data_IF_965862054642
#
_entry.id   IF_965862054642
#
_cell.length_a   1.000
_cell.length_b   1.000
_cell.length_c   1.000
_cell.angle_alpha   90.00
_cell.angle_beta   90.00
_cell.angle_gamma   90.00
#
_symmetry.space_group_name_H-M   'P 1'
#
loop_
_entity.id
_entity.type
_entity.pdbx_description
1 polymer ?
#
# COMPACT_ATOMS: atom_id res chain seq x y z
N UNK A 1 20.19 -28.98 6.04
CA UNK A 1 20.02 -27.97 4.68
C UNK A 1 19.69 -26.80 5.73
N UNK A 2 20.54 -25.61 6.18
CA UNK A 2 20.18 -24.50 6.79
C UNK A 2 19.01 -23.46 6.00
N UNK A 3 17.94 -23.57 6.46
CA UNK A 3 16.90 -22.27 5.98
C UNK A 3 17.71 -21.07 6.17
N UNK A 4 17.53 -20.50 4.63
CA UNK A 4 18.03 -19.56 4.12
C UNK A 4 17.20 -18.17 4.81
N UNK A 5 17.72 -17.59 5.52
CA UNK A 5 16.90 -16.02 6.25
C UNK A 5 15.70 -15.58 5.60
N UNK A 6 14.95 -15.30 6.20
CA UNK A 6 13.67 -14.79 5.64
C UNK A 6 14.30 -13.63 4.83
N UNK A 7 13.46 -13.02 3.99
CA UNK A 7 13.70 -11.82 2.91
C UNK A 7 12.31 -10.70 3.46
N UNK A 8 12.79 -9.74 4.17
CA UNK A 8 11.98 -8.65 4.84
C UNK A 8 10.52 -7.94 3.44
N UNK A 9 9.58 -8.14 4.67
CA UNK A 9 8.62 -7.64 4.11
C UNK A 9 8.66 -6.23 4.23
N UNK A 10 8.48 -5.01 2.81
CA UNK A 10 8.81 -3.69 3.11
C UNK A 10 7.19 -3.06 2.63
N UNK A 11 7.10 -2.31 3.87
CA UNK A 11 5.27 -1.70 4.11
C UNK A 11 5.56 -0.43 3.51
N UNK A 12 5.34 0.47 2.49
CA UNK A 12 5.26 2.03 3.04
C UNK A 12 4.03 2.70 3.78
N UNK A 13 4.33 3.65 4.82
CA UNK A 13 3.09 4.06 5.48
C UNK A 13 2.22 3.19 6.53
N UNK A 14 3.79 2.56 6.95
CA UNK A 14 3.18 1.46 8.35
C UNK A 14 2.55 2.05 9.66
N UNK A 15 2.82 3.40 10.18
CA UNK A 15 2.55 4.02 11.16
C UNK A 15 0.96 4.16 11.57
N UNK A 16 0.39 3.39 10.84
CA UNK A 16 -1.12 3.20 11.08
C UNK A 16 -1.75 2.77 10.61
N UNK A 17 -3.41 2.36 10.74
CA UNK A 17 -4.18 1.61 10.01
C UNK A 17 -4.12 0.57 9.65
N UNK A 18 -4.33 0.29 8.54
CA UNK A 18 -3.54 -1.02 7.97
C UNK A 18 -2.45 -1.35 7.12
N UNK A 19 -1.88 -0.61 6.81
CA UNK A 19 -0.29 -0.41 7.20
C UNK A 19 0.52 -1.22 8.74
N UNK A 20 -0.29 -0.05 9.80
CA UNK A 20 0.28 -0.65 10.85
C UNK A 20 -0.72 -2.23 11.45
N UNK A 21 -1.40 -2.58 11.08
CA UNK A 21 -1.86 -3.74 11.00
C UNK A 21 -0.97 -4.70 10.28
N UNK A 22 -0.78 -4.66 9.01
CA UNK A 22 -0.02 -5.23 8.40
C UNK A 22 1.37 -5.95 8.92
N UNK A 23 2.00 -4.91 9.42
CA UNK A 23 3.35 -4.73 10.04
C UNK A 23 3.04 -5.72 11.13
N UNK A 24 2.20 -5.26 12.38
CA UNK A 24 1.79 -6.39 12.91
C UNK A 24 1.17 -7.77 12.74
N UNK A 25 0.94 -8.07 11.82
CA UNK A 25 0.47 -9.57 11.54
C UNK A 25 1.94 -10.46 10.86
N UNK A 26 2.82 -9.77 10.16
CA UNK A 26 4.01 -10.68 9.53
C UNK A 26 5.01 -10.58 10.86
N UNK A 27 5.25 -9.16 11.60
CA UNK A 27 6.11 -9.34 12.92
C UNK A 27 5.29 -11.05 13.87
N UNK A 28 4.07 -10.97 14.09
CA UNK A 28 3.59 -12.20 14.63
C UNK A 28 3.64 -13.53 13.90
N UNK A 29 3.88 -13.33 12.57
CA UNK A 29 4.17 -14.92 11.73
C UNK A 29 5.98 -15.03 12.03
N UNK A 30 6.92 -14.32 12.88
CA UNK A 30 8.18 -13.91 12.78
C UNK A 30 8.76 -13.56 11.20
N UNK A 31 7.86 -12.54 10.43
CA UNK A 31 8.67 -12.17 8.99
C UNK A 31 9.66 -10.88 9.40
N UNK A 32 10.12 -11.11 9.03
CA UNK A 32 11.07 -9.20 8.89
C UNK A 32 10.56 -8.44 8.39
N UNK A 33 10.45 -7.29 9.01
CA UNK A 33 9.41 -6.29 8.63
C UNK A 33 10.19 -5.01 8.57
N UNK A 34 10.19 -4.18 7.22
CA UNK A 34 10.59 -2.71 7.09
C UNK A 34 9.37 -2.11 7.51
N UNK A 35 9.33 -0.99 7.62
CA UNK A 35 8.36 0.17 7.54
C UNK A 35 8.71 1.88 7.06
N UNK A 36 8.24 2.03 5.88
CA UNK A 36 8.65 3.63 6.42
C UNK A 36 7.53 4.61 6.67
N UNK A 37 7.86 5.80 7.76
CA UNK A 37 6.78 6.27 8.21
C UNK A 37 7.22 7.64 7.84
N UNK A 38 6.24 8.37 7.91
CA UNK A 38 6.61 10.42 7.80
C UNK A 38 6.40 10.94 8.85
N UNK A 39 5.12 11.03 9.71
CA UNK A 39 5.25 11.64 11.08
C UNK A 39 5.48 10.16 11.95
N UNK A 40 6.05 10.25 13.51
CA UNK A 40 6.56 9.72 14.30
C UNK A 40 5.26 9.52 15.34
N UNK A 41 5.00 8.13 15.43
CA UNK A 41 3.54 8.01 16.22
C UNK A 41 3.55 6.63 17.44
N UNK A 42 3.44 7.21 18.14
CA UNK A 42 3.44 5.94 19.56
C UNK A 42 3.44 4.36 18.88
N UNK A 43 2.82 4.41 18.06
CA UNK A 43 3.14 2.60 17.43
C UNK A 43 4.29 2.33 16.40
N UNK A 44 4.88 3.24 16.14
CA UNK A 44 6.42 3.24 15.62
C UNK A 44 7.54 2.96 16.81
N UNK A 45 7.12 3.35 17.80
CA UNK A 45 8.35 2.46 19.12
C UNK A 45 7.77 1.23 19.09
N UNK A 46 6.32 1.09 19.15
CA UNK A 46 6.03 -0.19 19.31
C UNK A 46 6.60 -1.34 18.36
N UNK A 47 6.33 -0.96 17.25
CA UNK A 47 7.11 -1.62 16.11
C UNK A 47 8.48 -1.88 16.32
N UNK A 48 9.18 -1.01 16.44
CA UNK A 48 10.95 -1.23 16.55
C UNK A 48 10.66 -1.97 17.82
N UNK A 49 10.14 -1.79 19.11
CA UNK A 49 10.34 -3.17 20.20
C UNK A 49 10.14 -4.48 19.40
N UNK A 50 8.93 -4.22 18.19
CA UNK A 50 8.68 -5.67 18.33
C UNK A 50 9.16 -6.23 17.27
N UNK A 51 10.45 -5.47 17.10
CA UNK A 51 11.78 -5.95 15.99
C UNK A 51 11.43 -5.81 14.33
N UNK A 52 10.50 -4.16 13.60
CA UNK A 52 10.98 -3.90 12.64
C UNK A 52 11.86 -2.65 12.56
N UNK A 53 12.45 -3.05 11.27
CA UNK A 53 13.21 -2.03 10.91
C UNK A 53 12.21 -0.51 10.52
N UNK A 54 12.30 0.31 10.78
CA UNK A 54 11.71 1.55 10.89
C UNK A 54 12.29 2.72 10.44
N UNK A 55 11.99 3.11 9.39
CA UNK A 55 12.64 4.30 8.40
C UNK A 55 11.27 5.17 8.41
N UNK A 56 11.96 6.56 8.94
CA UNK A 56 11.27 7.87 8.36
C UNK A 56 11.81 8.06 7.18
N UNK A 57 10.58 8.70 6.36
CA UNK A 57 10.78 9.15 4.52
C UNK A 57 10.01 9.95 4.11
N UNK A 58 9.89 10.84 3.70
CA UNK A 58 9.11 12.07 3.37
C UNK A 58 8.63 11.66 1.55
N UNK A 59 7.53 11.42 1.25
CA UNK A 59 7.72 10.99 -0.28
C UNK A 59 6.64 12.20 -0.86
N UNK A 60 6.90 13.00 -0.29
CA UNK A 60 6.24 14.43 -1.06
C UNK A 60 7.27 15.24 -2.04
N UNK A 61 8.58 14.60 -2.24
CA UNK A 61 9.43 14.83 -3.14
C UNK A 61 10.88 13.30 -3.83
N UNK A 62 10.87 13.65 -4.71
CA UNK A 62 11.97 12.88 -5.78
C UNK A 62 12.90 12.30 -4.56
N UNK A 63 13.58 13.07 -4.17
CA UNK A 63 14.91 13.26 -3.25
C UNK A 63 14.57 12.40 -1.96
N UNK A 64 13.73 12.41 -1.32
CA UNK A 64 12.99 11.77 -0.18
C UNK A 64 12.28 10.40 -0.91
N UNK A 65 12.18 9.91 -1.39
CA UNK A 65 11.57 8.79 -2.18
C UNK A 65 13.01 8.02 -2.30
N UNK A 66 13.75 8.57 -3.30
CA UNK A 66 15.24 7.58 -3.69
C UNK A 66 16.35 7.69 -2.39
N UNK A 67 16.29 8.75 -1.48
CA UNK A 67 16.85 8.40 -0.24
C UNK A 67 16.28 7.48 0.99
N UNK A 68 14.85 6.89 0.88
CA UNK A 68 13.92 5.65 1.36
C UNK A 68 14.80 4.60 0.66
N UNK A 69 14.67 4.98 -1.07
CA UNK A 69 15.18 3.27 -1.55
C UNK A 69 16.61 3.21 -0.98
N UNK A 70 17.57 4.03 -1.07
CA UNK A 70 19.00 3.82 -0.68
C UNK A 70 19.05 3.28 0.89
N UNK A 71 18.09 3.55 1.70
CA UNK A 71 18.11 3.25 3.14
C UNK A 71 17.66 1.63 3.35
N UNK A 72 16.78 1.20 2.46
CA UNK A 72 16.50 -0.03 2.50
C UNK A 72 17.44 -1.24 1.83
N UNK A 73 18.07 -0.50 0.77
CA UNK A 73 18.99 -1.08 0.05
C UNK A 73 20.32 -1.56 0.85
N UNK A 74 20.35 -0.59 2.26
CA UNK A 74 21.81 -0.55 2.72
C UNK A 74 21.17 -1.70 3.95
N UNK A 75 19.68 -1.88 4.18
CA UNK A 75 19.19 -2.60 5.45
C UNK A 75 19.05 -4.16 4.96
N UNK A 76 19.03 -4.14 3.53
CA UNK A 76 18.81 -6.20 3.46
C UNK A 76 19.27 -6.53 1.88
N UNK A 77 19.89 -7.18 1.80
CA UNK A 77 20.35 -7.90 0.68
C UNK A 77 19.13 -7.91 -0.40
N UNK A 78 17.41 -8.56 0.39
CA UNK A 78 16.76 -8.55 -0.39
C UNK A 78 15.44 -8.31 -0.22
N UNK A 79 14.32 -8.31 -0.99
CA UNK A 79 12.72 -8.53 -0.19
C UNK A 79 11.97 -9.46 -0.45
N UNK A 80 11.01 -10.16 -0.02
CA UNK A 80 9.89 -10.58 -0.06
C UNK A 80 9.00 -10.13 -0.63
N UNK A 81 8.80 -8.94 -0.09
CA UNK A 81 7.85 -8.20 -0.86
C UNK A 81 7.84 -6.38 -0.52
N UNK A 82 7.08 -5.75 -1.43
CA UNK A 82 7.02 -4.61 -1.33
C UNK A 82 5.38 -4.01 -1.66
N UNK A 83 4.94 -3.81 -0.13
CA UNK A 83 3.47 -3.09 0.06
C UNK A 83 3.74 -1.61 0.01
N UNK A 84 2.75 -0.99 -1.32
CA UNK A 84 2.99 0.43 -1.49
C UNK A 84 0.96 0.71 -0.62
N UNK A 85 1.30 0.90 0.76
CA UNK A 85 0.73 1.65 1.05
C UNK A 85 0.32 2.61 1.66
N UNK A 86 1.66 3.67 1.56
CA UNK A 86 1.76 5.11 2.00
C UNK A 86 0.26 5.75 0.93
N UNK A 87 -0.47 6.66 1.34
CA UNK A 87 -1.65 7.19 0.67
C UNK A 87 -1.81 8.75 1.90
N UNK A 88 -2.06 9.76 0.35
CA UNK A 88 -2.90 10.74 1.19
C UNK A 88 -4.10 11.15 0.55
N UNK A 89 -4.90 11.82 1.11
CA UNK A 89 -6.20 12.02 0.67
C UNK A 89 -6.49 13.73 0.83
N UNK A 90 -6.81 14.42 -0.19
CA UNK A 90 -6.47 15.80 -0.47
C UNK A 90 -8.52 15.63 -1.35
N UNK A 91 -9.20 16.86 -0.89
CA UNK A 91 -10.61 17.44 -1.73
C UNK A 91 -9.68 18.57 -2.12
N UNK A 92 -10.63 18.48 -3.41
CA UNK A 92 -10.81 19.81 -4.25
C UNK A 92 -11.69 20.86 -3.48
N UNK A 93 -10.98 21.63 -2.74
CA UNK A 93 -11.59 23.20 -2.04
C UNK A 93 -11.35 24.32 -2.64
N UNK A 94 -12.74 25.30 -2.78
CA UNK A 94 -12.39 26.56 -3.22
C UNK A 94 -11.11 27.20 -2.24
N UNK A 95 -10.60 28.04 -3.19
CA UNK A 95 -9.61 28.71 -2.24
C UNK A 95 -7.89 27.81 -2.51
N UNK A 96 -8.33 26.51 -2.79
CA UNK A 96 -6.63 25.46 -2.75
C UNK A 96 -6.39 25.78 -4.45
N UNK A 97 -4.97 25.64 -4.48
CA UNK A 97 -4.47 25.24 -5.74
C UNK A 97 -4.40 23.85 -6.25
N UNK A 98 -6.01 23.77 -7.34
CA UNK A 98 -6.15 22.72 -8.16
C UNK A 98 -4.59 21.67 -8.80
N UNK A 99 -3.41 22.32 -8.78
CA UNK A 99 -2.56 22.11 -9.53
C UNK A 99 -1.86 21.56 -8.38
N UNK A 100 -1.60 22.12 -7.45
CA UNK A 100 -0.78 21.50 -6.14
C UNK A 100 -1.83 20.20 -5.88
N UNK A 101 -3.27 20.44 -5.45
CA UNK A 101 -3.36 19.11 -5.19
C UNK A 101 -3.55 17.56 -5.80
N UNK A 102 -3.78 18.32 -7.77
CA UNK A 102 -3.16 17.08 -8.41
C UNK A 102 -1.90 16.57 -8.25
N UNK A 103 -0.53 17.40 -8.24
CA UNK A 103 0.61 16.84 -8.04
C UNK A 103 1.07 16.54 -6.97
N UNK A 104 0.20 16.98 -5.94
CA UNK A 104 0.80 16.30 -4.44
C UNK A 104 0.06 14.47 -4.71
N UNK A 105 -1.36 14.47 -5.01
CA UNK A 105 -1.89 13.24 -5.58
C UNK A 105 -1.35 12.30 -6.16
N UNK A 106 -0.50 12.46 -6.93
CA UNK A 106 0.15 11.77 -8.13
C UNK A 106 1.68 11.78 -7.78
N UNK A 107 2.23 12.91 -7.01
CA UNK A 107 3.58 12.50 -6.40
C UNK A 107 3.64 11.35 -5.12
N UNK A 108 2.31 11.00 -4.67
CA UNK A 108 2.48 10.00 -3.44
C UNK A 108 1.84 8.80 -4.10
N UNK A 109 0.86 8.60 -5.13
CA UNK A 109 0.70 6.99 -5.30
C UNK A 109 1.22 6.82 -6.52
N UNK A 110 1.65 7.74 -7.20
CA UNK A 110 2.11 7.58 -8.40
C UNK A 110 3.63 7.45 -8.65
N UNK A 111 4.45 8.55 -8.78
CA UNK A 111 5.91 8.75 -8.92
C UNK A 111 6.70 8.23 -7.46
N UNK A 112 5.68 8.00 -6.43
CA UNK A 112 6.51 7.57 -5.13
C UNK A 112 6.73 5.99 -5.47
N UNK A 113 5.40 4.83 -5.73
CA UNK A 113 5.88 3.77 -6.54
C UNK A 113 6.29 3.50 -7.45
N UNK A 114 6.18 4.32 -8.46
CA UNK A 114 6.99 4.46 -9.97
C UNK A 114 8.58 3.98 -9.40
N UNK A 115 8.91 5.14 -8.76
CA UNK A 115 10.26 5.47 -8.36
C UNK A 115 11.39 3.86 -7.22
N UNK A 116 10.18 3.73 -6.43
CA UNK A 116 10.86 2.83 -5.68
C UNK A 116 10.59 1.09 -5.96
N UNK A 117 9.56 1.13 -7.19
CA UNK A 117 9.76 -0.06 -7.93
C UNK A 117 10.80 -0.17 -8.99
N UNK A 118 11.56 1.04 -9.45
CA UNK A 118 12.33 1.02 -9.99
C UNK A 118 14.03 0.52 -9.19
N UNK A 119 13.89 1.49 -8.12
CA UNK A 119 14.91 1.30 -7.37
C UNK A 119 15.18 0.38 -6.43
N UNK A 120 13.92 -0.42 -6.33
CA UNK A 120 14.24 -1.71 -5.31
C UNK A 120 14.06 -3.08 -6.18
N UNK A 121 13.38 -3.12 -7.69
CA UNK A 121 13.41 -4.43 -8.60
C UNK A 121 14.61 -5.20 -8.08
N UNK A 122 15.54 -5.20 -8.40
CA UNK A 122 16.59 -6.15 -8.01
C UNK A 122 16.65 -7.04 -6.63
N UNK A 123 16.27 -5.99 -5.48
CA UNK A 123 16.05 -6.61 -4.31
C UNK A 123 14.78 -7.94 -4.07
N UNK A 124 14.34 -7.85 -5.06
CA UNK A 124 12.70 -8.70 -5.44
C UNK A 124 13.09 -10.15 -6.55
N UNK A 125 13.82 -9.49 -7.24
CA UNK A 125 14.48 -10.54 -8.67
C UNK A 125 15.77 -11.66 -7.76
N UNK A 126 16.12 -12.61 -8.76
CA UNK A 126 17.15 -13.53 -8.28
C UNK A 126 16.90 -14.44 -7.38
N UNK A 127 15.35 -14.51 -7.43
CA UNK A 127 15.61 -15.65 -5.62
C UNK A 127 14.38 -16.88 -6.19
N UNK A 128 14.12 -17.11 -7.64
CA UNK A 128 13.22 -18.09 -8.20
C UNK A 128 12.20 -17.52 -8.71
N UNK A 129 11.29 -18.23 -9.70
CA UNK A 129 10.06 -17.92 -10.17
C UNK A 129 8.73 -17.72 -9.29
N UNK A 130 7.75 -16.76 -9.35
CA UNK A 130 6.90 -15.68 -8.49
C UNK A 130 7.99 -15.65 -7.24
N UNK A 131 9.08 -15.40 -6.35
CA UNK A 131 9.87 -15.23 -5.09
C UNK A 131 9.59 -14.04 -5.15
N UNK A 132 9.37 -12.98 -5.39
CA UNK A 132 9.06 -11.51 -5.21
C UNK A 132 7.55 -11.44 -5.71
N UNK A 133 6.90 -9.79 -5.01
CA UNK A 133 5.63 -9.38 -5.01
C UNK A 133 5.84 -8.28 -4.29
N UNK A 134 4.64 -7.22 -5.22
CA UNK A 134 4.77 -6.05 -5.36
C UNK A 134 3.06 -5.56 -5.29
N UNK A 135 2.84 -5.42 -3.90
CA UNK A 135 1.80 -4.96 -4.00
C UNK A 135 0.71 -3.49 -3.96
N UNK A 136 0.41 -2.85 -4.91
CA UNK A 136 -0.42 -1.06 -4.56
C UNK A 136 -1.63 -1.05 -4.44
N UNK A 137 -1.64 -0.82 -3.43
CA UNK A 137 -3.55 -0.30 -2.07
C UNK A 137 -3.79 1.15 -2.97
N UNK A 138 -4.63 0.55 -4.19
CA UNK A 138 -5.65 1.34 -5.37
C UNK A 138 -6.98 1.90 -4.30
N UNK A 139 -7.68 1.89 -4.75
CA UNK A 139 -9.00 2.42 -3.95
C UNK A 139 -10.24 1.99 -4.91
N UNK A 140 -11.42 1.52 -4.62
CA UNK A 140 -12.71 1.00 -5.22
C UNK A 140 -13.60 2.54 -6.28
N UNK A 141 -12.73 3.62 -6.00
CA UNK A 141 -12.91 5.11 -6.69
C UNK A 141 -12.46 4.45 -8.30
N UNK A 142 -11.85 3.78 -8.35
CA UNK A 142 -10.81 3.60 -9.82
C UNK A 142 -11.85 3.62 -10.72
N UNK A 143 -12.77 2.19 -10.25
CA UNK A 143 -13.79 1.62 -10.92
C UNK A 143 -15.60 3.37 -11.29
N UNK A 144 -15.22 3.50 -10.26
CA UNK A 144 -16.60 4.84 -9.97
C UNK A 144 -16.74 6.27 -10.42
N UNK A 145 -15.47 6.15 -10.10
CA UNK A 145 -14.58 7.96 -10.27
C UNK A 145 -15.03 8.48 -8.82
N UNK A 146 -14.52 10.02 -8.56
CA UNK A 146 -15.11 11.17 -7.69
C UNK A 146 -16.15 12.60 -8.21
N UNK A 147 -16.44 12.78 -7.70
CA UNK A 147 -16.93 14.38 -8.18
C UNK A 147 -16.07 15.33 -7.09
N UNK A 148 -15.61 14.72 -5.65
CA UNK A 148 -14.74 15.28 -4.73
C UNK A 148 -14.00 15.43 -4.57
N UNK A 149 -13.07 14.47 -5.03
CA UNK A 149 -11.64 14.10 -5.12
C UNK A 149 -11.10 13.63 -6.12
N UNK A 150 -11.01 14.48 -7.37
CA UNK A 150 -10.70 14.01 -8.64
C UNK A 150 -9.52 13.61 -8.97
N UNK A 151 -8.64 14.40 -8.19
CA UNK A 151 -7.33 14.19 -8.40
C UNK A 151 -6.52 12.98 -7.47
N UNK A 152 -7.47 12.62 -6.56
CA UNK A 152 -7.26 11.30 -6.15
C UNK A 152 -7.67 10.37 -6.51
N UNK A 153 -8.63 10.14 -7.57
CA UNK A 153 -9.52 8.95 -7.69
C UNK A 153 -8.55 9.04 -9.45
N UNK A 154 -7.77 10.43 -10.19
CA UNK A 154 -7.33 10.20 -11.29
C UNK A 154 -5.63 9.11 -10.55
N UNK A 155 -5.48 9.61 -9.66
CA UNK A 155 -4.08 9.16 -8.90
C UNK A 155 -3.99 7.35 -8.40
N UNK A 156 -5.37 7.30 -8.20
CA UNK A 156 -5.27 5.98 -8.17
C UNK A 156 -5.66 4.98 -9.15
N UNK A 157 -6.15 5.55 -10.25
CA UNK A 157 -6.62 4.93 -11.39
C UNK A 157 -5.11 4.58 -12.44
N UNK A 158 -4.44 5.79 -12.18
CA UNK A 158 -2.98 5.53 -12.45
C UNK A 158 -1.82 4.41 -12.48
N UNK A 159 -2.26 4.54 -10.38
CA UNK A 159 -1.24 3.45 -9.97
C UNK A 159 -1.90 2.04 -10.43
N UNK A 160 -3.39 2.18 -10.36
CA UNK A 160 -4.00 0.74 -11.01
C UNK A 160 -3.44 0.37 -12.08
N UNK A 161 -3.37 1.47 -13.40
CA UNK A 161 -2.81 0.93 -14.38
C UNK A 161 -1.37 0.24 -14.37
N UNK A 162 -0.65 1.47 -13.48
CA UNK A 162 0.64 0.68 -13.38
C UNK A 162 1.17 -0.43 -12.76
N UNK A 163 0.25 -1.51 -11.95
CA UNK A 163 0.30 -2.32 -11.55
C UNK A 163 0.45 -3.38 -12.29
N UNK A 164 -0.33 -3.08 -13.89
CA UNK A 164 -0.35 -4.43 -15.08
C UNK A 164 1.07 -4.01 -16.36
N UNK A 165 1.51 -3.06 -16.15
CA UNK A 165 2.69 -2.23 -16.30
C UNK A 165 3.92 -3.36 -15.55
N UNK A 166 4.04 -2.91 -14.72
CA UNK A 166 5.10 -3.75 -13.87
C UNK A 166 4.51 -5.07 -13.76
N UNK A 167 3.49 -5.78 -13.57
CA UNK A 167 3.35 -7.24 -13.56
C UNK A 167 3.97 -7.35 -14.81
N UNK A 168 3.48 -6.80 -16.54
CA UNK A 168 4.36 -7.26 -17.48
C UNK A 168 5.68 -6.87 -17.63
N UNK A 169 6.60 -6.31 -17.09
CA UNK A 169 8.12 -6.11 -17.04
C UNK A 169 8.63 -7.37 -15.82
N UNK A 170 8.14 -7.06 -14.74
CA UNK A 170 8.89 -7.86 -14.17
C UNK A 170 8.53 -9.29 -13.69
N UNK A 171 7.59 -10.02 -14.52
CA UNK A 171 7.47 -11.26 -14.35
C UNK A 171 8.59 -12.23 -15.74
N UNK A 172 9.08 -13.63 -15.29
CA UNK A 172 8.43 -14.11 -14.23
C UNK A 172 8.62 -14.02 -12.35
N UNK A 173 9.10 -13.59 -12.36
CA UNK A 173 10.34 -13.29 -11.20
C UNK A 173 9.64 -12.93 -9.75
N UNK A 174 8.84 -11.48 -10.37
CA UNK A 174 7.84 -10.52 -9.58
C UNK A 174 6.84 -10.72 -9.83
N UNK A 175 5.62 -11.06 -9.25
CA UNK A 175 4.41 -10.64 -9.33
C UNK A 175 3.49 -9.61 -8.74
N UNK A 176 3.02 -8.62 -9.53
CA UNK A 176 2.51 -7.37 -9.34
C UNK A 176 0.78 -7.35 -9.01
N UNK A 177 0.49 -6.86 -8.12
CA UNK A 177 -0.94 -7.03 -8.04
C UNK A 177 -1.43 -5.49 -6.99
N UNK A 178 -2.89 -5.81 -7.03
CA UNK A 178 -3.32 -4.42 -6.76
C UNK A 178 -4.63 -5.32 -5.61
N UNK A 179 -4.62 -4.10 -4.60
CA UNK A 179 -6.04 -4.30 -3.40
C UNK A 179 -6.53 -2.86 -4.03
N UNK A 180 -8.02 -2.83 -3.95
CA UNK A 180 -8.50 -1.65 -4.07
C UNK A 180 -9.80 -1.75 -3.18
N UNK A 181 -9.34 -1.41 -1.71
CA UNK A 181 -10.60 -1.28 -0.64
C UNK A 181 -11.20 0.13 -0.73
N UNK A 182 -12.50 -0.24 -0.23
CA UNK A 182 -13.58 0.87 0.20
C UNK A 182 -13.18 1.36 1.16
N UNK A 183 -14.12 1.48 2.21
CA UNK A 183 -14.02 1.93 3.36
C UNK A 183 -14.20 0.68 4.44
N UNK A 184 -12.64 0.35 4.58
CA UNK A 184 -12.00 -0.89 5.94
C UNK A 184 -12.75 -0.39 7.69
N UNK A 185 -12.08 0.58 7.91
CA UNK A 185 -12.03 1.50 9.19
C UNK A 185 -12.80 2.93 9.36
N UNK A 186 -13.59 2.61 10.58
CA UNK A 186 -13.98 4.22 11.11
C UNK A 186 -12.59 4.82 11.23
N UNK A 187 -12.73 6.53 11.41
CA UNK A 187 -11.91 6.70 11.89
C UNK A 187 -11.95 7.24 13.43
N UNK A 188 -11.15 7.60 14.49
CA UNK A 188 -11.79 7.66 15.92
C UNK A 188 -13.21 8.69 16.23
N UNK A 189 -12.76 9.41 15.27
CA UNK A 189 -13.89 10.47 15.56
C UNK A 189 -15.09 10.74 14.65
N UNK A 190 -14.75 9.99 13.65
CA UNK A 190 -16.69 9.50 13.11
C UNK A 190 -17.48 9.33 13.93
N UNK A 191 -18.45 10.42 13.88
CA UNK A 191 -19.54 10.39 14.47
C UNK A 191 -21.06 9.10 13.70
N UNK A 192 -21.76 8.99 14.91
CA UNK A 192 -23.14 7.49 14.56
C UNK A 192 -23.69 7.98 13.35
N UNK A 193 -23.63 9.04 12.81
CA UNK A 193 -24.45 9.28 11.85
C UNK A 193 -23.78 9.18 10.59
N UNK A 194 -22.79 9.61 10.61
CA UNK A 194 -21.71 9.75 9.51
C UNK A 194 -21.29 7.98 9.45
N UNK A 195 -20.93 6.98 10.40
CA UNK A 195 -21.21 5.84 10.43
C UNK A 195 -22.02 5.07 9.58
N UNK A 196 -23.20 5.32 10.19
CA UNK A 196 -24.27 4.71 9.57
C UNK A 196 -24.50 4.97 8.34
N UNK A 197 -24.74 6.46 7.97
CA UNK A 197 -24.58 6.54 6.60
C UNK A 197 -23.42 6.09 5.37
N UNK A 198 -22.33 5.63 6.45
CA UNK A 198 -20.95 5.17 5.45
C UNK A 198 -21.21 3.80 4.79
N UNK A 199 -21.98 3.23 5.89
CA UNK A 199 -22.24 1.69 6.51
C UNK A 199 -23.21 1.79 4.71
N UNK A 200 -24.46 2.14 4.93
CA UNK A 200 -25.13 2.54 3.83
C UNK A 200 -24.60 2.51 1.72
N UNK A 201 -23.38 3.33 1.91
CA UNK A 201 -22.95 3.11 1.15
C UNK A 201 -22.32 1.59 0.27
N UNK A 202 -22.45 0.36 1.01
CA UNK A 202 -22.20 -0.92 0.55
C UNK A 202 -23.06 -1.85 0.89
N UNK A 203 -23.10 -3.24 -0.15
CA UNK A 203 -24.39 -3.35 -0.01
C UNK A 203 -24.00 -4.48 1.36
N UNK A 204 -22.71 -4.94 1.53
CA UNK A 204 -22.91 -5.75 2.49
C UNK A 204 -23.07 -4.90 4.00
N UNK A 205 -23.56 -3.61 3.96
CA UNK A 205 -23.47 -2.73 5.09
C UNK A 205 -22.63 -2.94 6.51
N UNK A 206 -21.35 -3.49 6.35
CA UNK A 206 -20.22 -3.21 7.49
C UNK A 206 -18.92 -2.77 7.50
N UNK A 207 -18.61 -2.68 8.09
CA UNK A 207 -16.72 -1.92 8.02
C UNK A 207 -16.57 -3.23 8.49
N UNK A 208 -15.74 -4.07 7.98
CA UNK A 208 -14.72 -5.37 8.39
C UNK A 208 -13.48 -5.72 8.62
N UNK A 209 -13.42 -4.36 8.85
CA UNK A 209 -11.90 -4.30 9.49
C UNK A 209 -10.62 -4.69 8.82
N UNK A 210 -9.23 -4.48 9.55
CA UNK A 210 -8.18 -4.91 8.96
C UNK A 210 -8.24 -6.29 7.89
N UNK A 211 -8.47 -7.14 8.81
CA UNK A 211 -8.50 -8.72 8.47
C UNK A 211 -8.72 -9.01 7.17
N UNK A 212 -9.86 -8.34 6.57
CA UNK A 212 -10.12 -8.59 5.00
C UNK A 212 -9.21 -8.55 4.39
N UNK A 213 -8.12 -7.25 4.48
CA UNK A 213 -7.16 -6.85 4.05
C UNK A 213 -6.19 -7.48 4.15
N UNK A 214 -5.63 -8.18 5.34
CA UNK A 214 -4.49 -8.66 5.56
C UNK A 214 -4.48 -10.10 4.88
N UNK A 215 -5.67 -11.25 4.65
CA UNK A 215 -6.02 -12.55 4.43
C UNK A 215 -6.09 -12.59 2.81
N UNK A 216 -6.40 -11.26 2.54
CA UNK A 216 -6.02 -10.97 0.84
C UNK A 216 -4.69 -11.06 0.48
N UNK A 217 -3.78 -10.29 0.93
CA UNK A 217 -2.63 -9.74 1.23
C UNK A 217 -1.61 -11.25 1.20
N UNK A 218 -2.04 -12.08 1.97
CA UNK A 218 -1.57 -13.58 2.36
C UNK A 218 -1.88 -14.35 1.55
N UNK A 219 -3.10 -13.99 0.92
CA UNK A 219 -2.98 -14.81 0.10
C UNK A 219 -2.33 -14.68 -1.35
N UNK A 220 -2.28 -13.10 -1.70
CA UNK A 220 -1.48 -12.70 -3.06
C UNK A 220 0.19 -13.35 -2.90
N UNK A 221 0.41 -13.15 -1.40
CA UNK A 221 2.12 -13.78 -1.03
C UNK A 221 2.29 -15.43 -1.47
N UNK A 222 1.31 -15.73 -1.08
CA UNK A 222 1.41 -17.44 -1.68
C UNK A 222 0.99 -18.16 -2.62
N UNK A 223 0.32 -17.12 -3.21
CA UNK A 223 -0.12 -17.40 -4.82
C UNK A 223 1.25 -17.22 -5.66
N UNK A 224 1.37 -18.48 -6.33
CA UNK A 224 2.43 -18.75 -7.61
C UNK A 224 1.98 -17.95 -8.88
N UNK A 225 0.63 -17.75 -9.33
CA UNK A 225 -0.07 -17.76 -10.48
C UNK A 225 -0.41 -16.44 -10.94
N UNK A 226 -0.79 -15.49 -9.82
CA UNK A 226 -1.85 -14.66 -10.02
C UNK A 226 -1.24 -13.29 -9.93
N UNK A 227 -0.66 -12.67 -10.99
CA UNK A 227 -0.09 -11.47 -11.73
C UNK A 227 -0.90 -10.35 -12.41
N UNK A 228 -0.80 -8.96 -12.30
CA UNK A 228 -1.41 -7.86 -13.18
C UNK A 228 -3.03 -7.73 -13.06
N UNK A 229 -3.25 -8.27 -11.50
CA UNK A 229 -4.85 -8.04 -11.10
C UNK A 229 -5.08 -7.18 -9.77
N UNK A 230 -6.51 -6.23 -10.12
CA UNK A 230 -7.03 -5.15 -9.22
C UNK A 230 -7.85 -6.55 -8.25
N UNK A 231 -7.78 -6.37 -6.70
CA UNK A 231 -9.01 -6.97 -6.23
C UNK A 231 -9.43 -6.33 -5.60
N UNK A 232 -10.91 -6.13 -5.61
CA UNK A 232 -11.49 -5.45 -4.98
C UNK A 232 -12.28 -5.79 -3.55
N UNK A 233 -11.89 -5.03 -2.35
CA UNK A 233 -12.06 -5.05 -1.09
C UNK A 233 -13.19 -3.89 -0.34
N UNK A 234 -14.44 -4.05 -0.92
CA UNK A 234 -15.35 -2.73 -1.17
C UNK A 234 -16.83 -3.21 -0.23
N UNK A 235 -17.34 -4.28 -0.27
CA UNK A 235 -18.23 -4.79 0.07
C UNK A 235 -19.20 -4.60 -0.58
N UNK A 236 -19.07 -4.58 -2.47
CA UNK A 236 -19.84 -4.63 -3.30
C UNK A 236 -20.44 -2.82 -3.24
N UNK A 237 -19.45 -1.53 -3.18
CA UNK A 237 -19.68 -0.21 -3.22
C UNK A 237 -20.49 0.25 -4.47
N UNK A 238 -19.58 -0.24 -5.65
CA UNK A 238 -19.61 0.01 -7.18
C UNK A 238 -21.06 -0.61 -7.45
N UNK A 239 -21.85 -1.08 -6.92
CA UNK A 239 -23.28 -2.05 -7.38
C UNK A 239 -24.07 -0.70 -7.00
N UNK A 240 -24.07 -0.07 -6.05
CA UNK A 240 -25.16 0.41 -5.49
C UNK A 240 -25.31 2.05 -5.94
#
# INVERSE_FOLDING_TARGET
MGNAPLRPILITGGGRRIGLALAHHFLNLRHPVIVSYRTEYPSIEGLRKAGAVCIQADFSTDEGILAFAEKVKSTTAGLRAVLHNASAWQAEKTGTSLSETLSAMLQIHVNAPYLLNHALQDLLRGHGHAAGDIIHFTDYVVERGSDKHIAYAASKAALDNMTRSFARKLAPEVKVNAIAPAMILFNENDDAEYRQQALNKSLMKIAPGEKEVIDLVDYLLTSCYVTGRTFAVDGGRPLR
#
